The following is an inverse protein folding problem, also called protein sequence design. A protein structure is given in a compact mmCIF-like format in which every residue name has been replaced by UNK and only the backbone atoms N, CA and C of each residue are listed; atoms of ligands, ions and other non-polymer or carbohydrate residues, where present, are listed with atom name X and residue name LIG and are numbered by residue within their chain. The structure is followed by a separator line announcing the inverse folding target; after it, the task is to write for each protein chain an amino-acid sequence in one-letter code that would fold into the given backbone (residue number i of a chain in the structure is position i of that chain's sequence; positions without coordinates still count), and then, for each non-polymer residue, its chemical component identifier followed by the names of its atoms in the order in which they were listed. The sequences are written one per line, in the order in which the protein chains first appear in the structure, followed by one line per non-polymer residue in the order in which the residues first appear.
data_IF_207781351275
#
_entry.id   IF_207781351275
#
_cell.length_a   1.000
_cell.length_b   1.000
_cell.length_c   1.000
_cell.angle_alpha   90.00
_cell.angle_beta   90.00
_cell.angle_gamma   90.00
#
_symmetry.space_group_name_H-M   'P 1'
#
loop_
_entity.id
_entity.type
_entity.pdbx_description
1 polymer ?
#
# COMPACT_ATOMS: atom_id res chain seq x y z
N UNK A 1 -85.32 -15.75 -104.25
CA UNK A 1 -86.64 -16.51 -104.58
C UNK A 1 -87.54 -17.19 -103.75
N UNK A 2 -88.22 -16.95 -103.47
CA UNK A 2 -89.60 -17.70 -102.85
C UNK A 2 -89.19 -19.41 -102.31
N UNK A 3 -89.88 -19.91 -101.74
CA UNK A 3 -90.80 -19.85 -100.59
C UNK A 3 -90.98 -21.06 -99.13
N UNK A 4 -91.88 -21.01 -98.25
CA UNK A 4 -92.73 -21.60 -97.36
C UNK A 4 -91.93 -22.94 -96.92
N UNK A 5 -93.19 -23.40 -95.84
CA UNK A 5 -93.84 -23.06 -94.67
C UNK A 5 -94.13 -23.98 -93.73
N UNK A 6 -94.89 -23.63 -93.00
CA UNK A 6 -95.09 -24.34 -92.06
C UNK A 6 -95.35 -26.01 -91.15
N UNK A 7 -95.22 -25.91 -90.37
CA UNK A 7 -96.99 -26.30 -89.12
C UNK A 7 -96.31 -26.48 -87.83
N UNK A 8 -97.85 -25.86 -86.80
CA UNK A 8 -97.51 -25.99 -85.58
C UNK A 8 -98.30 -27.83 -85.27
N UNK A 9 -97.31 -27.86 -83.97
CA UNK A 9 -97.97 -28.96 -82.88
C UNK A 9 -98.14 -28.49 -81.81
N UNK A 10 -99.20 -28.15 -81.17
CA UNK A 10 -98.93 -28.26 -79.43
C UNK A 10 -98.87 -29.45 -78.75
N UNK A 11 -98.42 -29.65 -78.11
CA UNK A 11 -98.27 -30.07 -76.63
C UNK A 11 -97.77 -29.62 -75.48
N UNK A 12 -98.80 -29.25 -74.10
CA UNK A 12 -98.73 -29.01 -73.07
C UNK A 12 -98.64 -30.03 -72.30
N UNK A 13 -97.23 -29.91 -71.53
CA UNK A 13 -96.57 -30.47 -70.60
C UNK A 13 -96.09 -29.73 -69.60
N UNK A 14 -96.92 -29.89 -68.40
CA UNK A 14 -96.57 -29.43 -66.98
C UNK A 14 -95.22 -28.83 -66.53
N UNK A 15 -94.86 -27.63 -66.06
CA UNK A 15 -94.16 -26.83 -65.51
C UNK A 15 -93.94 -27.64 -64.01
N UNK A 16 -92.29 -28.05 -64.10
CA UNK A 16 -92.65 -28.77 -62.22
C UNK A 16 -91.45 -27.95 -62.24
N UNK A 17 -91.71 -26.62 -61.13
CA UNK A 17 -90.73 -25.59 -60.67
C UNK A 17 -89.89 -25.98 -59.51
N UNK A 18 -88.58 -26.72 -60.26
CA UNK A 18 -87.24 -27.31 -59.28
C UNK A 18 -86.86 -25.39 -58.94
N UNK A 19 -86.90 -25.06 -57.62
CA UNK A 19 -85.95 -24.37 -57.20
C UNK A 19 -85.64 -24.45 -56.52
N UNK A 20 -84.30 -24.20 -57.37
CA UNK A 20 -82.61 -24.26 -56.91
C UNK A 20 -81.74 -22.67 -56.60
N UNK A 21 -82.31 -23.29 -54.78
CA UNK A 21 -81.54 -22.88 -54.00
C UNK A 21 -80.12 -22.35 -54.18
N UNK A 22 -79.92 -21.48 -54.57
CA UNK A 22 -78.16 -21.19 -54.78
C UNK A 22 -78.04 -20.88 -53.47
N UNK A 23 -77.91 -21.69 -52.48
CA UNK A 23 -77.45 -21.14 -51.48
C UNK A 23 -75.64 -20.19 -51.79
N UNK A 24 -75.30 -19.27 -52.17
CA UNK A 24 -74.19 -18.55 -51.95
C UNK A 24 -73.74 -18.42 -50.86
N UNK A 25 -72.91 -19.12 -49.82
CA UNK A 25 -71.95 -19.13 -49.31
C UNK A 25 -71.16 -17.80 -49.48
N UNK A 26 -71.94 -16.69 -49.09
CA UNK A 26 -71.11 -15.37 -48.86
C UNK A 26 -69.68 -15.97 -48.03
N UNK A 27 -68.56 -15.66 -49.05
CA UNK A 27 -67.31 -15.86 -48.12
C UNK A 27 -67.10 -14.62 -47.29
N UNK A 28 -67.60 -14.79 -46.04
CA UNK A 28 -67.69 -13.43 -44.90
C UNK A 28 -66.15 -13.35 -44.80
N UNK A 29 -65.38 -13.30 -45.42
CA UNK A 29 -63.70 -12.54 -44.87
C UNK A 29 -63.90 -12.48 -43.06
N UNK A 30 -63.40 -12.95 -42.51
CA UNK A 30 -63.41 -13.06 -41.01
C UNK A 30 -62.77 -11.63 -40.77
N UNK A 31 -63.58 -11.08 -39.52
CA UNK A 31 -63.15 -9.26 -39.25
C UNK A 31 -62.21 -9.31 -38.88
N UNK A 32 -61.41 -8.73 -38.68
CA UNK A 32 -59.94 -8.28 -38.59
C UNK A 32 -59.90 -8.03 -36.84
N UNK A 33 -59.21 -8.52 -35.78
CA UNK A 33 -59.21 -8.55 -34.38
C UNK A 33 -59.13 -7.36 -34.02
N UNK A 34 -59.70 -6.48 -32.81
CA UNK A 34 -58.80 -4.81 -32.60
C UNK A 34 -58.17 -5.81 -31.51
N UNK A 35 -56.86 -5.50 -31.62
CA UNK A 35 -55.92 -5.84 -31.02
C UNK A 35 -55.14 -4.45 -29.57
N UNK A 36 -55.42 -4.82 -28.73
CA UNK A 36 -54.86 -3.62 -27.81
C UNK A 36 -53.19 -3.21 -28.30
N UNK A 37 -52.96 -1.99 -27.24
CA UNK A 37 -51.37 -1.88 -27.05
C UNK A 37 -50.69 -2.70 -26.62
N UNK A 38 -49.28 -3.70 -27.36
CA UNK A 38 -48.34 -4.35 -26.71
C UNK A 38 -47.71 -3.19 -26.82
N UNK A 39 -46.67 -3.66 -25.27
CA UNK A 39 -45.45 -2.96 -24.57
C UNK A 39 -44.72 -4.13 -24.06
N UNK A 40 -43.26 -3.80 -24.36
CA UNK A 40 -42.34 -4.79 -23.63
C UNK A 40 -41.31 -3.71 -23.07
N UNK A 41 -41.07 -4.15 -21.65
CA UNK A 41 -40.31 -3.34 -20.90
C UNK A 41 -39.00 -3.20 -21.72
N UNK A 42 -38.23 -2.20 -21.70
CA UNK A 42 -36.43 -2.34 -21.92
C UNK A 42 -35.92 -2.87 -20.57
N UNK A 43 -34.90 -3.23 -20.83
CA UNK A 43 -34.11 -4.26 -20.25
C UNK A 43 -32.69 -4.09 -19.93
N UNK A 44 -31.67 -4.34 -19.82
CA UNK A 44 -30.42 -4.74 -19.20
C UNK A 44 -29.52 -5.67 -19.83
N UNK A 45 -28.54 -5.52 -20.56
CA UNK A 45 -27.59 -6.85 -20.95
C UNK A 45 -27.26 -7.13 -19.26
N UNK A 46 -27.73 -8.45 -19.23
CA UNK A 46 -27.31 -9.72 -17.84
C UNK A 46 -28.89 -10.07 -17.52
N UNK A 47 -29.73 -9.04 -17.87
CA UNK A 47 -31.39 -9.28 -17.05
C UNK A 47 -31.72 -10.61 -17.51
N UNK A 48 -32.38 -11.61 -16.48
CA UNK A 48 -32.86 -12.74 -16.24
C UNK A 48 -34.18 -12.99 -17.48
N UNK A 49 -34.31 -14.13 -17.92
CA UNK A 49 -35.39 -14.29 -18.79
C UNK A 49 -37.14 -14.01 -17.96
N UNK A 50 -37.76 -13.31 -19.20
CA UNK A 50 -38.75 -13.11 -18.13
C UNK A 50 -40.51 -13.01 -19.74
N UNK A 51 -41.54 -13.30 -18.80
CA UNK A 51 -42.44 -13.65 -19.67
C UNK A 51 -42.98 -11.85 -20.18
N UNK A 52 -43.58 -12.26 -21.31
CA UNK A 52 -44.26 -11.00 -22.31
C UNK A 52 -45.88 -11.36 -21.55
N UNK A 53 -46.69 -10.01 -21.49
CA UNK A 53 -48.00 -9.96 -21.22
C UNK A 53 -48.23 -9.59 -22.14
N UNK A 54 -49.69 -11.02 -22.74
CA UNK A 54 -50.19 -10.48 -24.36
C UNK A 54 -51.11 -8.98 -24.40
N UNK A 55 -51.03 -8.36 -25.15
CA UNK A 55 -51.95 -7.36 -25.22
C UNK A 55 -53.16 -8.18 -25.82
N UNK A 56 -54.65 -6.66 -25.07
CA UNK A 56 -56.05 -7.42 -24.84
C UNK A 56 -56.65 -7.68 -26.52
N UNK A 57 -57.18 -8.05 -26.58
CA UNK A 57 -57.98 -8.32 -27.61
C UNK A 57 -59.61 -8.81 -27.40
N UNK A 58 -60.25 -8.24 -28.82
CA UNK A 58 -61.78 -9.23 -28.92
C UNK A 58 -61.74 -10.18 -29.39
N UNK A 59 -60.81 -10.98 -29.76
CA UNK A 59 -60.88 -12.55 -30.12
C UNK A 59 -60.16 -13.32 -29.39
N UNK A 60 -60.59 -14.51 -28.90
CA UNK A 60 -59.78 -15.28 -27.70
C UNK A 60 -59.24 -16.53 -28.92
N UNK A 61 -58.50 -16.06 -30.16
CA UNK A 61 -57.09 -16.14 -30.67
C UNK A 61 -56.05 -16.62 -29.85
N UNK A 62 -55.36 -17.87 -29.84
CA UNK A 62 -53.87 -17.34 -29.15
C UNK A 62 -52.94 -16.55 -29.40
N UNK A 63 -52.07 -15.76 -28.75
CA UNK A 63 -50.69 -14.95 -29.24
C UNK A 63 -49.32 -15.96 -29.42
N UNK A 64 -48.69 -15.73 -30.55
CA UNK A 64 -47.49 -16.30 -29.79
C UNK A 64 -46.67 -15.33 -30.51
N UNK A 65 -45.33 -15.23 -30.22
CA UNK A 65 -44.28 -13.74 -30.28
C UNK A 65 -42.83 -14.34 -31.50
N UNK A 66 -42.80 -13.12 -31.78
CA UNK A 66 -41.36 -13.47 -32.65
C UNK A 66 -40.35 -12.02 -32.33
N UNK A 67 -39.50 -12.49 -32.28
CA UNK A 67 -38.41 -11.00 -32.54
C UNK A 67 -37.82 -11.33 -33.73
N UNK A 68 -37.64 -9.81 -34.08
CA UNK A 68 -37.10 -9.60 -35.44
C UNK A 68 -35.27 -9.50 -35.78
N UNK A 69 -34.66 -9.29 -34.47
CA UNK A 69 -33.23 -9.34 -34.24
C UNK A 69 -32.79 -10.69 -33.10
N UNK A 70 -32.42 -11.57 -33.44
CA UNK A 70 -32.43 -12.71 -32.38
C UNK A 70 -30.92 -12.16 -32.02
N UNK A 71 -30.19 -11.81 -32.61
CA UNK A 71 -28.91 -11.45 -31.65
C UNK A 71 -28.99 -10.32 -30.43
N UNK A 72 -30.01 -9.83 -30.58
CA UNK A 72 -30.60 -8.65 -29.17
C UNK A 72 -31.33 -9.89 -28.40
N UNK A 73 -32.86 -10.28 -28.75
CA UNK A 73 -33.44 -10.98 -28.08
C UNK A 73 -34.17 -12.58 -28.32
N UNK A 74 -33.76 -13.46 -27.80
CA UNK A 74 -34.56 -14.70 -28.22
C UNK A 74 -36.17 -14.92 -27.59
N UNK A 75 -36.60 -15.51 -28.00
CA UNK A 75 -38.50 -15.99 -27.83
C UNK A 75 -38.06 -17.76 -27.95
N UNK A 76 -39.26 -18.09 -26.68
CA UNK A 76 -39.56 -19.28 -26.60
C UNK A 76 -40.76 -19.48 -25.90
N UNK A 77 -41.81 -19.72 -26.62
CA UNK A 77 -43.24 -19.49 -25.99
C UNK A 77 -43.55 -17.94 -25.27
N UNK A 78 -43.43 -17.51 -24.38
CA UNK A 78 -44.09 -16.40 -23.99
C UNK A 78 -42.41 -15.99 -23.59
N UNK A 79 -41.48 -16.60 -23.12
CA UNK A 79 -40.56 -15.95 -22.31
C UNK A 79 -39.41 -15.66 -23.37
N UNK A 80 -38.88 -14.25 -22.80
CA UNK A 80 -37.80 -13.54 -23.72
C UNK A 80 -36.44 -13.58 -23.06
N UNK A 81 -35.65 -14.24 -23.69
CA UNK A 81 -34.27 -13.96 -23.50
C UNK A 81 -33.31 -13.35 -23.77
N UNK A 82 -32.97 -12.63 -22.99
CA UNK A 82 -31.75 -11.15 -23.57
C UNK A 82 -30.39 -11.52 -23.84
N UNK A 83 -29.93 -11.48 -25.20
CA UNK A 83 -28.68 -11.65 -26.17
C UNK A 83 -27.71 -10.75 -26.01
N UNK A 84 -28.26 -9.59 -26.57
CA UNK A 84 -27.22 -8.64 -26.91
C UNK A 84 -27.72 -7.44 -26.74
N UNK A 85 -26.94 -6.25 -26.70
CA UNK A 85 -27.04 -4.98 -26.87
C UNK A 85 -27.77 -4.37 -27.78
N UNK A 86 -28.85 -2.96 -28.01
CA UNK A 86 -29.57 -3.31 -29.15
C UNK A 86 -30.81 -2.85 -28.50
N UNK A 87 -31.98 -2.63 -30.10
CA UNK A 87 -33.22 -2.27 -30.15
C UNK A 87 -33.74 -3.35 -31.01
N UNK A 88 -34.92 -3.70 -31.23
CA UNK A 88 -35.55 -4.84 -32.03
C UNK A 88 -36.59 -4.49 -31.83
N UNK A 89 -37.66 -5.22 -32.73
CA UNK A 89 -39.33 -5.09 -32.51
C UNK A 89 -39.73 -6.23 -32.44
N UNK A 90 -40.73 -6.28 -31.12
CA UNK A 90 -41.27 -7.68 -30.65
C UNK A 90 -42.62 -8.00 -31.38
N UNK A 91 -43.12 -8.49 -32.20
CA UNK A 91 -44.17 -9.07 -32.81
C UNK A 91 -44.87 -10.06 -31.88
N UNK A 92 -46.12 -9.90 -31.82
CA UNK A 92 -47.56 -10.31 -31.22
C UNK A 92 -48.39 -10.32 -32.44
N UNK A 93 -48.38 -11.98 -32.76
CA UNK A 93 -49.51 -12.48 -33.36
C UNK A 93 -50.83 -13.09 -32.90
N UNK A 94 -51.77 -12.91 -33.42
CA UNK A 94 -52.60 -13.79 -32.95
C UNK A 94 -53.89 -14.77 -33.45
N UNK A 95 -53.76 -15.49 -33.56
CA UNK A 95 -54.26 -16.94 -34.91
C UNK A 95 -55.70 -16.47 -34.69
N UNK A 96 -56.19 -16.65 -35.88
CA UNK A 96 -57.67 -16.37 -36.45
C UNK A 96 -58.44 -17.28 -34.86
N UNK A 97 -59.43 -16.83 -35.03
CA UNK A 97 -60.35 -17.77 -33.91
C UNK A 97 -62.15 -17.03 -33.96
N UNK A 98 -62.85 -18.29 -33.99
CA UNK A 98 -64.22 -17.57 -34.63
C UNK A 98 -64.33 -16.66 -35.63
N UNK A 99 -65.14 -15.82 -35.26
CA UNK A 99 -65.64 -14.94 -36.77
C UNK A 99 -64.50 -14.18 -36.94
N UNK A 100 -63.04 -14.01 -36.32
CA UNK A 100 -62.00 -13.17 -36.37
C UNK A 100 -61.23 -13.91 -36.98
N UNK A 101 -60.19 -13.46 -38.10
CA UNK A 101 -59.28 -13.12 -38.77
C UNK A 101 -57.84 -13.17 -38.10
N UNK A 102 -56.63 -13.35 -38.45
CA UNK A 102 -55.33 -13.48 -37.39
C UNK A 102 -55.05 -11.95 -37.51
N UNK A 103 -54.06 -11.70 -36.54
CA UNK A 103 -53.98 -9.80 -36.08
C UNK A 103 -52.41 -9.91 -35.44
N UNK A 104 -51.89 -9.04 -35.38
CA UNK A 104 -50.61 -8.46 -35.31
C UNK A 104 -50.45 -7.14 -34.60
N UNK A 105 -49.47 -6.85 -33.59
CA UNK A 105 -49.22 -6.01 -33.15
C UNK A 105 -47.66 -5.89 -32.58
N UNK A 106 -46.83 -4.72 -33.07
CA UNK A 106 -45.94 -4.66 -32.34
C UNK A 106 -45.41 -3.79 -30.94
N UNK A 107 -44.38 -3.91 -30.71
CA UNK A 107 -43.56 -3.29 -29.74
C UNK A 107 -42.07 -3.03 -29.64
N UNK A 108 -41.47 -2.35 -29.91
CA UNK A 108 -40.09 -1.91 -29.58
C UNK A 108 -39.78 -2.72 -28.43
N UNK A 109 -38.82 -3.11 -27.83
CA UNK A 109 -37.51 -3.65 -27.16
C UNK A 109 -36.40 -3.45 -27.70
N UNK A 110 -35.72 -2.56 -26.16
CA UNK A 110 -34.90 -2.09 -25.91
C UNK A 110 -33.59 -3.05 -24.91
N UNK A 111 -32.58 -3.01 -25.37
CA UNK A 111 -31.74 -3.52 -24.21
C UNK A 111 -30.40 -2.44 -23.93
N UNK A 112 -29.88 -2.31 -23.25
CA UNK A 112 -28.92 -1.23 -22.48
C UNK A 112 -27.70 -1.78 -22.14
N UNK A 113 -26.82 -1.22 -21.84
CA UNK A 113 -25.37 -1.72 -21.41
C UNK A 113 -25.57 -1.77 -19.71
N UNK A 114 -24.73 -2.28 -19.35
CA UNK A 114 -24.41 -2.92 -18.19
C UNK A 114 -24.01 -1.27 -17.34
N UNK A 115 -24.80 -1.85 -16.15
CA UNK A 115 -24.87 0.05 -15.35
C UNK A 115 -23.30 -0.62 -14.17
N UNK A 116 -22.55 0.59 -14.35
CA UNK A 116 -20.94 0.64 -13.36
C UNK A 116 -21.94 0.38 -11.86
N UNK A 117 -20.98 -0.26 -11.69
CA UNK A 117 -20.99 -0.56 -9.85
C UNK A 117 -20.91 0.47 -8.53
N UNK A 118 -20.97 0.83 -8.11
CA UNK A 118 -21.39 1.97 -6.94
C UNK A 118 -20.41 1.16 -6.09
N UNK A 119 -18.91 1.59 -6.18
CA UNK A 119 -18.37 0.80 -5.20
C UNK A 119 -17.55 1.79 -4.05
N UNK A 120 -18.09 1.38 -2.61
CA UNK A 120 -17.67 2.12 -1.77
C UNK A 120 -16.03 2.36 -1.51
N UNK A 121 -15.69 3.18 -0.28
CA UNK A 121 -14.32 3.35 -0.14
C UNK A 121 -13.26 2.15 0.08
N UNK A 122 -12.92 1.82 0.14
CA UNK A 122 -11.68 1.17 -0.13
C UNK A 122 -10.33 1.16 0.66
N UNK A 123 -10.16 0.65 2.21
CA UNK A 123 -9.03 0.94 2.90
C UNK A 123 -8.38 -0.02 3.03
N UNK A 124 -6.85 -0.06 3.15
CA UNK A 124 -6.14 -1.22 3.85
C UNK A 124 -4.89 -0.20 4.66
N UNK A 125 -5.08 -1.10 6.00
CA UNK A 125 -4.62 0.16 6.89
C UNK A 125 -3.06 -0.99 6.80
N UNK A 126 -2.22 0.26 6.97
CA UNK A 126 -0.79 0.66 6.92
C UNK A 126 -0.13 -0.96 8.01
N UNK A 127 0.81 -1.45 7.88
CA UNK A 127 1.48 -2.30 8.48
C UNK A 127 2.57 -2.23 9.23
N UNK A 128 3.36 -2.52 9.42
CA UNK A 128 4.98 -2.48 10.05
C UNK A 128 5.48 -3.75 9.33
N UNK A 129 7.04 -3.62 9.00
CA UNK A 129 8.03 -4.96 8.19
C UNK A 129 7.83 -5.56 9.86
N UNK A 130 7.44 -7.61 9.28
CA UNK A 130 7.56 -8.22 10.15
C UNK A 130 5.90 -8.60 10.44
N UNK A 131 5.34 -8.05 9.87
CA UNK A 131 3.86 -8.16 10.40
C UNK A 131 2.94 -9.79 9.62
N UNK A 132 2.23 -10.23 10.70
CA UNK A 132 2.04 -11.61 10.23
C UNK A 132 0.95 -11.37 8.64
N UNK A 133 1.03 -12.20 7.72
CA UNK A 133 -0.07 -12.32 6.92
C UNK A 133 -1.81 -12.07 7.09
N UNK A 134 -2.27 -10.73 6.32
CA UNK A 134 -3.44 -10.74 6.89
C UNK A 134 -4.85 -10.50 5.84
N UNK A 135 -6.54 -10.62 5.96
CA UNK A 135 -7.24 -10.48 5.39
C UNK A 135 -7.46 -9.00 4.66
N UNK A 136 -7.81 -8.59 3.46
CA UNK A 136 -8.11 -8.04 3.04
C UNK A 136 -9.90 -7.72 3.42
N UNK A 137 -10.69 -6.22 4.04
CA UNK A 137 -11.82 -6.62 4.26
C UNK A 137 -12.52 -6.10 2.82
N UNK A 138 -13.38 -6.33 1.78
CA UNK A 138 -13.30 -5.76 0.85
C UNK A 138 -14.86 -4.56 1.10
N UNK A 139 -14.24 -3.75 0.14
CA UNK A 139 -15.31 -2.16 0.05
C UNK A 139 -16.81 -2.54 -0.07
N UNK A 140 -17.96 -1.79 0.49
CA UNK A 140 -19.03 -2.36 0.11
C UNK A 140 -19.14 -1.83 -1.79
N UNK A 141 -20.57 -2.63 -2.41
CA UNK A 141 -20.82 -2.80 -3.24
C UNK A 141 -22.58 -2.69 -3.82
N UNK A 142 -22.96 -2.33 -4.13
CA UNK A 142 -24.51 -2.67 -5.23
C UNK A 142 -24.57 -3.34 -5.88
N UNK A 143 -23.05 -4.16 -6.41
CA UNK A 143 -23.13 -5.44 -7.25
C UNK A 143 -22.88 -6.46 -6.32
N UNK A 144 -22.81 -7.79 -6.89
CA UNK A 144 -22.74 -9.47 -6.14
C UNK A 144 -21.88 -9.80 -6.64
N UNK A 145 -21.45 -9.25 -7.61
CA UNK A 145 -19.67 -9.37 -8.35
C UNK A 145 -18.82 -9.75 -7.23
N UNK A 146 -18.29 -10.84 -7.07
CA UNK A 146 -16.46 -11.11 -6.61
C UNK A 146 -15.70 -10.30 -6.42
N UNK A 147 -15.09 -9.51 -5.73
CA UNK A 147 -13.85 -9.06 -5.32
C UNK A 147 -12.34 -9.80 -5.72
N UNK A 148 -11.59 -9.32 -6.19
CA UNK A 148 -10.20 -9.62 -6.37
C UNK A 148 -9.23 -8.38 -6.25
N UNK A 149 -8.15 -8.88 -5.62
CA UNK A 149 -7.04 -7.88 -5.43
C UNK A 149 -5.57 -7.95 -5.97
N UNK A 150 -5.03 -7.08 -6.50
CA UNK A 150 -3.61 -6.72 -6.78
C UNK A 150 -2.56 -5.52 -6.00
N UNK A 151 -1.48 -6.42 -6.14
CA UNK A 151 -0.52 -5.23 -5.60
C UNK A 151 0.29 -4.55 -6.80
N UNK A 152 0.35 -3.17 -7.04
CA UNK A 152 0.71 -2.51 -7.67
C UNK A 152 2.63 -2.68 -7.81
N UNK A 153 3.40 -2.69 -6.30
CA UNK A 153 4.49 -3.10 -5.85
C UNK A 153 4.52 -4.38 -5.03
N UNK A 154 5.01 -5.61 -5.79
CA UNK A 154 5.67 -7.31 -4.91
C UNK A 154 6.33 -6.88 -4.02
N UNK A 155 7.41 -6.05 -4.12
CA UNK A 155 8.89 -6.21 -2.96
C UNK A 155 8.12 -5.05 -2.22
N UNK A 156 6.81 -4.77 -2.08
CA UNK A 156 6.40 -4.37 -0.52
C UNK A 156 5.74 -5.03 -0.07
N UNK A 157 4.54 -5.48 -1.26
CA UNK A 157 3.32 -6.43 -0.36
C UNK A 157 3.02 -7.10 -1.73
N UNK A 158 2.47 -8.58 -1.67
CA UNK A 158 2.07 -9.51 -2.15
C UNK A 158 0.98 -10.25 -1.89
N UNK A 159 0.03 -10.36 -2.56
CA UNK A 159 -1.28 -10.85 -2.54
C UNK A 159 -1.30 -11.87 -3.01
N UNK A 160 -2.17 -13.19 -2.89
CA UNK A 160 -3.38 -14.60 -2.72
C UNK A 160 -4.44 -14.92 -2.11
N UNK A 161 -5.31 -14.67 -3.10
CA UNK A 161 -6.65 -14.35 -3.01
C UNK A 161 -7.03 -12.89 -2.31
N UNK A 162 -7.76 -12.71 -0.94
CA UNK A 162 -7.91 -11.70 -0.31
C UNK A 162 -6.36 -11.68 0.65
N UNK A 163 -5.71 -12.67 0.85
CA UNK A 163 -4.61 -12.51 1.96
C UNK A 163 -3.26 -11.80 1.51
N UNK A 164 -3.07 -10.48 2.24
CA UNK A 164 -1.58 -9.64 1.80
C UNK A 164 -0.89 -10.28 2.76
N UNK A 165 0.27 -10.52 2.27
CA UNK A 165 1.83 -10.72 2.56
C UNK A 165 2.52 -9.45 2.61
N UNK A 166 3.21 -9.01 3.66
CA UNK A 166 4.11 -7.51 3.88
C UNK A 166 5.38 -8.80 3.14
N UNK A 167 6.14 -7.61 2.37
CA UNK A 167 7.68 -8.16 1.89
C UNK A 167 8.22 -7.10 2.23
N UNK A 168 7.96 -5.67 1.93
CA UNK A 168 9.24 -4.58 1.99
C UNK A 168 8.67 -3.57 3.06
N UNK A 169 9.55 -2.47 3.13
CA UNK A 169 9.31 -1.43 3.21
C UNK A 169 9.14 -0.36 2.25
N UNK A 170 8.09 0.49 2.30
CA UNK A 170 7.23 1.62 1.12
C UNK A 170 6.31 1.38 1.09
N UNK A 171 5.74 1.78 -0.14
CA UNK A 171 4.12 1.54 -0.69
C UNK A 171 3.69 1.13 -1.62
N UNK A 172 2.68 0.73 -1.56
CA UNK A 172 2.05 -0.42 -2.79
C UNK A 172 0.37 0.22 -2.99
N UNK A 173 0.52 0.44 -4.34
CA UNK A 173 -1.23 0.81 -4.40
C UNK A 173 -2.13 -0.52 -4.75
N UNK A 174 -2.56 -0.60 -4.00
CA UNK A 174 -3.60 -1.96 -3.84
C UNK A 174 -5.10 -1.56 -4.44
N UNK A 175 -5.18 -2.67 -5.56
CA UNK A 175 -5.99 -2.27 -6.53
C UNK A 175 -7.31 -3.64 -5.89
N UNK A 176 -8.91 -2.79 -5.67
CA UNK A 176 -9.79 -3.92 -5.26
C UNK A 176 -10.64 -4.22 -7.02
N UNK A 177 -10.90 -5.41 -7.94
CA UNK A 177 -11.80 -5.42 -9.03
C UNK A 177 -12.87 -5.84 -8.60
N UNK A 178 -14.06 -5.60 -9.04
CA UNK A 178 -15.64 -6.39 -8.82
C UNK A 178 -15.56 -6.75 -10.22
N UNK A 179 -16.15 -8.33 -10.23
CA UNK A 179 -16.52 -9.02 -11.77
C UNK A 179 -17.73 -8.07 -11.87
N UNK A 180 -18.32 -8.67 -12.91
CA UNK A 180 -19.82 -8.09 -13.66
C UNK A 180 -20.72 -9.22 -12.96
N UNK A 181 -21.62 -8.96 -12.37
CA UNK A 181 -22.94 -9.62 -11.82
C UNK A 181 -24.21 -9.20 -11.93
N UNK A 182 -25.07 -9.55 -12.97
CA UNK A 182 -26.16 -9.69 -13.13
C UNK A 182 -26.85 -8.54 -13.91
N UNK A 183 -26.94 -7.21 -13.92
CA UNK A 183 -26.92 -6.28 -14.91
C UNK A 183 -25.77 -5.12 -14.68
N UNK A 184 -24.71 -5.27 -13.55
CA UNK A 184 -24.06 -4.38 -13.39
C UNK A 184 -22.48 -4.95 -13.79
N UNK A 185 -21.68 -4.03 -14.58
CA UNK A 185 -20.12 -4.19 -15.10
C UNK A 185 -19.41 -4.65 -14.20
N UNK A 186 -18.08 -4.98 -14.84
CA UNK A 186 -16.86 -5.26 -13.65
C UNK A 186 -16.69 -3.10 -13.23
N UNK A 187 -16.15 -2.82 -11.82
CA UNK A 187 -15.66 -1.88 -11.59
C UNK A 187 -14.29 -1.80 -10.55
N UNK A 188 -13.75 -1.29 -10.67
CA UNK A 188 -12.94 -0.82 -9.53
C UNK A 188 -12.31 0.02 -8.89
N UNK A 189 -11.50 -0.44 -7.35
CA UNK A 189 -10.85 1.06 -6.54
C UNK A 189 -9.70 0.80 -6.05
N UNK A 190 -9.33 1.62 -5.46
CA UNK A 190 -7.79 1.49 -4.73
C UNK A 190 -7.65 2.16 -3.44
N UNK A 191 -6.95 1.44 -3.12
CA UNK A 191 -5.51 2.18 -1.71
C UNK A 191 -4.68 2.17 -1.48
N UNK A 192 -4.20 3.13 -0.72
CA UNK A 192 -2.37 3.44 -1.01
C UNK A 192 -2.26 2.10 0.43
N UNK A 193 -1.50 1.18 0.20
CA UNK A 193 -1.11 0.58 1.79
C UNK A 193 0.52 1.08 1.60
N UNK A 194 0.85 1.15 2.79
CA UNK A 194 2.11 1.29 2.95
C UNK A 194 2.84 0.53 4.41
N UNK A 195 3.71 0.15 4.21
CA UNK A 195 4.69 -0.46 5.28
C UNK A 195 5.84 0.19 5.66
N UNK A 196 5.89 0.32 7.37
CA UNK A 196 7.02 0.71 8.19
C UNK A 196 7.98 -0.03 8.56
N UNK A 197 8.78 0.71 8.84
CA UNK A 197 9.89 -0.13 9.53
C UNK A 197 9.55 -0.47 11.35
N UNK A 198 9.72 -1.44 11.32
CA UNK A 198 9.07 -1.84 13.38
C UNK A 198 10.32 -1.09 13.88
N UNK A 199 10.42 0.36 14.39
CA UNK A 199 11.29 0.75 14.97
C UNK A 199 10.99 0.85 16.58
N UNK A 200 11.47 -0.39 17.72
CA UNK A 200 10.84 -0.63 18.82
C UNK A 200 11.35 0.67 19.01
N UNK A 201 10.40 1.83 20.16
CA UNK A 201 11.27 3.08 20.79
C UNK A 201 12.92 2.71 21.34
N UNK A 202 13.38 3.55 21.39
CA UNK A 202 14.76 3.33 22.28
C UNK A 202 13.86 3.38 23.61
N UNK A 203 14.75 2.75 24.67
CA UNK A 203 13.65 2.67 25.94
C UNK A 203 14.58 4.23 26.81
N UNK A 204 15.75 4.64 26.39
CA UNK A 204 16.18 5.78 26.75
C UNK A 204 16.17 7.32 25.74
N UNK A 205 16.33 6.81 25.15
CA UNK A 205 16.59 8.80 23.97
C UNK A 205 16.95 7.65 22.49
N UNK A 206 16.41 8.60 21.02
CA UNK A 206 16.74 8.35 19.53
C UNK A 206 16.44 9.29 19.42
N UNK A 207 17.35 9.40 17.91
CA UNK A 207 17.02 10.68 16.72
C UNK A 207 17.11 9.84 15.75
N UNK A 208 16.51 10.06 14.22
CA UNK A 208 16.43 9.23 13.18
C UNK A 208 17.00 10.77 12.16
N UNK A 209 17.09 11.92 12.96
CA UNK A 209 17.38 13.31 12.09
C UNK A 209 16.43 13.65 10.80
N UNK A 210 15.08 13.17 11.23
CA UNK A 210 13.95 13.41 10.22
C UNK A 210 13.57 14.91 10.01
N UNK A 211 14.00 15.79 10.50
CA UNK A 211 13.97 16.90 10.03
C UNK A 211 14.16 17.48 8.58
N UNK A 212 14.04 18.48 8.05
CA UNK A 212 14.23 18.60 6.49
C UNK A 212 15.50 19.05 6.15
N UNK A 213 16.59 18.56 5.12
CA UNK A 213 17.78 18.55 4.96
C UNK A 213 18.08 20.27 5.64
N UNK A 214 19.24 20.92 5.88
CA UNK A 214 19.62 22.21 6.36
C UNK A 214 19.58 22.58 7.98
N UNK A 215 18.29 21.80 8.49
CA UNK A 215 17.90 22.02 9.85
C UNK A 215 18.96 21.84 10.93
N UNK A 216 19.13 22.82 12.28
CA UNK A 216 19.52 22.76 12.99
C UNK A 216 19.22 22.01 13.92
N UNK A 217 19.92 21.36 14.47
CA UNK A 217 19.36 20.32 15.40
C UNK A 217 19.02 20.22 16.63
N UNK A 218 19.64 21.84 17.10
CA UNK A 218 19.40 22.38 18.13
C UNK A 218 17.99 22.99 18.00
N UNK A 219 17.13 22.94 16.93
CA UNK A 219 15.76 23.22 16.35
C UNK A 219 14.84 22.17 16.82
N UNK A 220 15.33 20.81 16.68
CA UNK A 220 14.85 19.70 16.85
C UNK A 220 14.68 18.81 17.96
N UNK A 221 15.27 19.62 19.54
CA UNK A 221 15.46 18.96 21.01
C UNK A 221 16.68 18.86 21.35
N UNK A 222 18.04 19.28 20.34
CA UNK A 222 19.56 19.32 20.59
C UNK A 222 19.74 20.22 21.57
N UNK A 223 20.44 20.31 22.54
CA UNK A 223 20.42 21.71 23.36
C UNK A 223 22.45 22.21 23.13
N UNK A 224 22.44 23.23 22.48
CA UNK A 224 23.56 23.70 22.60
C UNK A 224 24.53 23.78 23.72
N UNK A 225 25.74 23.91 23.88
CA UNK A 225 26.57 23.78 25.30
C UNK A 225 27.81 24.07 24.47
N UNK A 226 28.35 24.62 23.55
CA UNK A 226 29.66 25.38 23.24
C UNK A 226 28.95 26.97 22.98
N UNK A 227 30.04 27.98 23.53
CA UNK A 227 29.49 29.61 23.39
C UNK A 227 29.65 29.91 22.05
N UNK A 228 29.62 28.69 21.02
CA UNK A 228 29.70 29.66 19.46
C UNK A 228 28.01 29.64 19.02
N UNK A 229 27.73 30.11 18.18
CA UNK A 229 26.34 30.09 17.53
C UNK A 229 26.82 29.79 16.29
N UNK A 230 27.95 30.11 15.57
CA UNK A 230 28.47 29.93 14.17
C UNK A 230 28.39 28.10 13.74
N UNK A 231 27.76 27.92 12.86
CA UNK A 231 28.63 26.75 12.07
C UNK A 231 27.69 25.52 12.79
N UNK A 232 26.53 25.67 13.10
CA UNK A 232 25.63 24.77 13.74
C UNK A 232 25.41 23.41 12.81
N UNK A 233 25.35 22.45 13.37
CA UNK A 233 25.28 20.63 13.25
C UNK A 233 23.91 21.07 12.56
N UNK A 234 23.74 20.53 10.87
CA UNK A 234 22.43 20.26 10.77
C UNK A 234 22.24 19.26 10.02
N UNK A 235 21.22 18.84 9.98
CA UNK A 235 20.53 17.93 8.89
C UNK A 235 20.97 17.93 7.56
N UNK A 236 21.41 16.43 6.96
CA UNK A 236 21.99 16.51 5.41
C UNK A 236 20.56 14.99 5.17
N UNK A 237 20.64 15.16 3.80
CA UNK A 237 20.10 14.39 2.99
C UNK A 237 20.94 13.34 1.89
N UNK A 238 21.21 12.09 1.81
CA UNK A 238 20.17 11.25 2.43
C UNK A 238 20.67 10.08 3.44
N UNK A 239 19.74 9.90 4.35
CA UNK A 239 20.39 9.42 5.62
C UNK A 239 20.96 8.17 5.57
N UNK A 240 21.97 7.60 6.01
CA UNK A 240 22.69 6.55 6.08
C UNK A 240 21.46 5.07 6.33
N UNK A 241 22.22 3.89 5.58
CA UNK A 241 22.00 2.94 5.25
C UNK A 241 22.63 1.56 5.77
N UNK A 242 22.23 0.45 6.92
CA UNK A 242 22.65 -0.25 7.03
C UNK A 242 22.04 -1.79 7.29
N UNK A 243 22.36 -2.82 6.93
CA UNK A 243 21.62 -4.04 6.69
C UNK A 243 21.33 -4.17 8.21
N UNK A 244 19.68 -4.59 8.48
CA UNK A 244 19.01 -4.71 9.51
C UNK A 244 19.61 -3.86 10.86
N UNK A 245 19.66 -2.87 11.06
CA UNK A 245 19.93 -1.76 12.09
C UNK A 245 18.57 -0.87 11.74
N UNK A 246 18.52 -0.70 13.25
CA UNK A 246 16.81 -0.05 13.34
C UNK A 246 16.70 1.46 12.62
N UNK A 247 17.71 2.37 12.39
CA UNK A 247 17.71 3.62 12.32
C UNK A 247 18.10 3.65 10.70
N UNK A 248 18.36 2.62 10.23
CA UNK A 248 18.92 2.67 8.45
C UNK A 248 18.06 2.95 7.30
N UNK A 249 18.39 3.61 7.11
CA UNK A 249 17.44 4.40 5.67
C UNK A 249 16.41 5.41 6.10
N UNK A 250 16.20 5.84 7.15
CA UNK A 250 15.20 6.41 7.48
C UNK A 250 15.61 7.60 8.21
N UNK A 251 14.64 9.04 7.55
CA UNK A 251 14.78 10.30 7.59
C UNK A 251 16.20 10.48 6.90
N UNK A 252 17.10 11.81 7.53
CA UNK A 252 18.29 12.52 6.98
C UNK A 252 19.08 12.06 8.13
N UNK A 253 20.31 12.50 7.91
CA UNK A 253 21.33 12.36 9.06
C UNK A 253 21.89 13.67 9.94
N UNK A 254 22.64 13.46 10.52
CA UNK A 254 23.70 14.75 10.90
C UNK A 254 24.72 15.08 10.28
N UNK A 255 25.28 16.14 10.14
CA UNK A 255 26.51 16.77 9.80
C UNK A 255 27.65 17.07 10.72
N UNK A 256 28.20 16.47 11.13
CA UNK A 256 29.35 17.06 12.16
C UNK A 256 30.84 17.48 11.18
N UNK A 257 31.26 18.52 11.18
CA UNK A 257 32.32 19.75 10.92
C UNK A 257 33.31 19.37 11.61
N UNK A 258 34.15 20.11 11.29
CA UNK A 258 36.00 20.31 11.69
C UNK A 258 35.49 21.34 13.37
N UNK A 259 34.77 22.43 13.06
CA UNK A 259 34.28 23.51 13.75
C UNK A 259 33.18 23.87 14.01
N UNK A 260 32.68 23.80 15.04
CA UNK A 260 31.37 24.61 15.14
C UNK A 260 30.42 24.40 16.65
N UNK A 261 29.54 24.53 16.76
CA UNK A 261 28.50 24.51 17.54
C UNK A 261 28.44 23.11 17.95
N UNK A 262 29.20 23.07 19.39
CA UNK A 262 28.50 21.64 19.98
C UNK A 262 27.14 21.10 20.23
N UNK A 263 26.90 19.89 20.18
CA UNK A 263 24.79 19.78 21.12
C UNK A 263 25.08 18.76 21.89
N UNK A 264 23.76 18.65 22.48
CA UNK A 264 23.54 17.35 23.52
C UNK A 264 21.98 16.95 23.15
N UNK A 265 21.82 15.64 23.13
CA UNK A 265 20.78 14.83 23.24
C UNK A 265 20.65 14.66 25.07
N UNK A 266 20.00 15.28 25.49
CA UNK A 266 19.55 15.01 26.70
C UNK A 266 18.47 13.71 27.17
N UNK A 267 18.41 13.27 28.07
CA UNK A 267 17.58 12.03 28.56
C UNK A 267 17.83 11.77 30.38
N UNK A 268 16.88 11.41 30.58
CA UNK A 268 16.48 10.80 32.17
C UNK A 268 17.96 10.30 32.53
N UNK A 269 19.17 10.33 33.51
CA UNK A 269 20.17 10.34 33.98
C UNK A 269 20.47 8.75 34.54
N UNK A 270 21.01 8.24 33.80
CA UNK A 270 20.89 6.56 33.96
C UNK A 270 21.87 6.13 35.64
N UNK A 271 21.42 6.03 36.45
CA UNK A 271 22.08 5.61 38.10
C UNK A 271 22.94 4.41 38.00
N UNK A 272 22.74 2.91 37.23
CA UNK A 272 22.58 2.03 37.62
C UNK A 272 22.44 0.97 35.91
N UNK A 273 23.21 -0.06 35.87
CA UNK A 273 23.46 -1.20 35.19
C UNK A 273 23.88 -0.40 33.91
N UNK A 274 23.48 -0.61 32.56
CA UNK A 274 24.28 -0.55 31.50
C UNK A 274 23.28 0.71 30.42
N UNK A 275 24.02 1.34 29.73
CA UNK A 275 23.39 2.34 28.77
C UNK A 275 24.28 2.03 27.39
N UNK A 276 23.87 1.69 26.59
CA UNK A 276 24.32 1.50 24.95
C UNK A 276 23.88 2.51 24.13
N UNK A 277 24.97 3.50 23.41
CA UNK A 277 24.37 4.49 22.49
C UNK A 277 24.80 3.57 21.07
N UNK A 278 23.89 3.87 19.82
CA UNK A 278 24.51 3.06 18.75
C UNK A 278 24.22 3.54 17.97
N UNK A 279 24.68 3.96 16.80
CA UNK A 279 24.57 5.23 15.41
C UNK A 279 25.64 4.18 14.43
N UNK A 280 24.67 4.93 13.17
CA UNK A 280 25.77 4.67 12.06
C UNK A 280 26.71 5.84 11.79
N UNK A 281 27.42 5.49 11.08
CA UNK A 281 28.79 7.09 11.18
C UNK A 281 29.39 6.91 9.70
N UNK A 282 29.52 7.85 9.17
CA UNK A 282 30.27 7.36 7.25
C UNK A 282 31.17 9.06 7.57
N UNK A 283 32.43 8.11 7.99
CA UNK A 283 33.74 9.19 7.58
C UNK A 283 33.83 10.06 6.26
N UNK A 284 34.28 11.26 6.22
CA UNK A 284 34.54 11.76 4.94
C UNK A 284 36.10 12.04 4.95
N UNK A 285 36.84 11.94 3.45
CA UNK A 285 38.79 12.19 4.47
C UNK A 285 38.55 13.41 4.62
N UNK A 286 39.61 13.25 5.26
CA UNK A 286 39.65 14.58 5.52
C UNK A 286 41.47 14.46 6.38
N UNK A 287 41.97 15.94 5.55
CA UNK A 287 43.76 15.49 5.74
C UNK A 287 43.97 15.77 7.08
N UNK A 288 43.92 16.14 8.48
CA UNK A 288 43.94 16.22 9.76
C UNK A 288 43.54 15.83 11.01
N UNK A 289 42.54 15.18 10.83
CA UNK A 289 42.21 13.88 11.89
C UNK A 289 42.71 13.67 12.53
N UNK A 290 42.92 14.02 13.60
CA UNK A 290 44.11 13.70 14.68
C UNK A 290 43.69 13.49 16.25
N UNK A 291 43.41 12.70 17.04
CA UNK A 291 42.88 12.37 18.47
C UNK A 291 41.59 13.43 19.13
N UNK A 292 41.05 13.79 18.20
CA UNK A 292 39.73 14.59 18.34
C UNK A 292 38.40 13.93 18.32
N UNK A 293 37.91 13.81 19.28
CA UNK A 293 36.38 12.87 19.43
C UNK A 293 35.02 14.08 18.79
N UNK A 294 34.31 12.84 18.19
CA UNK A 294 33.12 13.84 17.63
C UNK A 294 31.59 13.34 18.70
N UNK A 295 31.98 11.77 19.22
CA UNK A 295 30.55 11.69 20.19
C UNK A 295 31.49 11.23 21.48
N UNK A 296 30.23 11.94 22.63
CA UNK A 296 30.60 11.08 23.95
C UNK A 296 29.12 10.94 24.46
N UNK A 297 29.41 10.52 25.83
CA UNK A 297 28.66 10.55 27.09
C UNK A 297 29.06 11.73 27.98
N UNK A 298 27.94 12.33 28.42
CA UNK A 298 28.15 13.37 29.44
C UNK A 298 26.95 12.72 30.66
N UNK A 299 27.09 13.96 31.53
CA UNK A 299 25.49 14.28 32.93
C UNK A 299 24.79 14.70 32.05
N UNK A 300 23.95 15.05 32.59
CA UNK A 300 23.00 15.87 32.58
C UNK A 300 22.90 17.13 32.88
N UNK A 301 24.35 17.97 33.21
CA UNK A 301 24.64 19.39 33.25
C UNK A 301 25.35 19.49 31.95
N UNK A 302 24.77 20.46 30.94
CA UNK A 302 25.25 20.63 29.95
C UNK A 302 26.35 22.00 29.86
N UNK A 303 26.35 22.60 31.21
CA UNK A 303 27.80 23.63 31.49
C UNK A 303 29.57 22.39 32.12
N UNK A 304 28.86 21.33 32.44
CA UNK A 304 29.96 19.60 32.26
C UNK A 304 30.50 19.26 31.19
N UNK A 305 31.95 19.48 31.35
CA UNK A 305 32.72 18.90 30.13
C UNK A 305 33.42 17.91 30.59
N UNK A 306 32.82 16.92 31.40
CA UNK A 306 33.85 15.41 31.58
C UNK A 306 32.82 14.51 31.03
N UNK A 307 33.25 14.48 29.70
CA UNK A 307 32.98 13.58 28.69
C UNK A 307 33.22 12.05 29.08
N UNK A 308 32.63 11.00 28.53
CA UNK A 308 33.16 9.74 28.66
C UNK A 308 33.05 8.86 27.47
N UNK A 309 33.60 8.08 27.05
CA UNK A 309 32.81 6.92 26.22
C UNK A 309 33.62 7.76 24.96
N UNK A 310 34.53 8.34 24.64
CA UNK A 310 34.99 9.54 23.39
C UNK A 310 35.11 8.38 22.40
N UNK A 311 34.55 9.04 20.94
CA UNK A 311 34.45 8.24 19.91
C UNK A 311 35.25 9.28 19.21
N UNK A 312 36.78 8.70 18.64
CA UNK A 312 37.85 9.43 17.91
C UNK A 312 37.63 8.77 16.05
N UNK A 313 38.17 9.45 15.47
CA UNK A 313 38.48 9.22 13.86
C UNK A 313 39.68 9.54 13.56
N UNK A 314 40.54 8.41 13.67
CA UNK A 314 42.52 9.15 13.45
C UNK A 314 42.74 8.57 11.81
N UNK A 315 43.18 9.72 11.13
CA UNK A 315 43.70 8.95 10.24
C UNK A 315 44.88 8.20 10.00
N UNK A 316 44.92 7.21 9.41
CA UNK A 316 46.08 5.96 9.40
C UNK A 316 47.45 7.00 9.04
N UNK A 317 48.38 7.21 9.79
CA UNK A 317 49.86 7.53 9.38
C UNK A 317 50.47 6.85 8.24
N UNK A 318 50.60 5.49 8.30
CA UNK A 318 50.41 4.53 7.35
C UNK A 318 50.23 4.46 6.03
N UNK A 319 48.92 4.71 5.74
CA UNK A 319 47.78 4.17 4.27
C UNK A 319 46.50 5.60 4.89
N UNK A 320 47.11 6.92 4.39
CA UNK A 320 46.35 8.04 4.89
C UNK A 320 45.04 7.54 3.38
N UNK A 321 44.84 7.15 3.29
CA UNK A 321 43.49 6.97 2.62
C UNK A 321 42.71 5.64 3.28
N UNK A 322 43.00 5.47 4.71
CA UNK A 322 42.23 4.86 5.60
C UNK A 322 42.49 5.53 7.20
N UNK A 323 41.55 5.14 7.93
CA UNK A 323 41.10 5.62 9.13
C UNK A 323 41.11 4.43 10.21
N UNK A 324 41.45 4.50 11.48
CA UNK A 324 41.00 3.94 12.89
C UNK A 324 40.16 4.82 13.68
N UNK A 325 39.39 3.67 14.33
CA UNK A 325 38.35 4.52 14.93
C UNK A 325 39.37 4.40 16.29
N UNK A 326 39.30 5.64 16.84
CA UNK A 326 39.71 5.54 18.41
C UNK A 326 38.43 5.87 19.65
N UNK A 327 38.87 5.36 20.87
CA UNK A 327 38.10 5.24 21.43
C UNK A 327 38.22 5.68 22.91
N UNK A 328 38.07 6.60 23.93
CA UNK A 328 38.71 7.32 25.10
C UNK A 328 37.71 6.97 26.28
N UNK A 329 37.78 6.03 27.26
CA UNK A 329 36.92 6.18 28.59
C UNK A 329 36.73 7.46 29.16
N UNK A 330 38.08 8.03 29.55
CA UNK A 330 38.32 9.52 29.91
C UNK A 330 39.48 9.83 29.17
N UNK A 331 41.03 9.93 29.22
CA UNK A 331 41.97 10.58 28.89
C UNK A 331 43.19 10.03 27.81
N UNK A 332 42.88 8.68 27.95
CA UNK A 332 44.10 8.10 27.19
C UNK A 332 43.35 7.43 26.01
N UNK A 333 43.37 7.92 24.71
CA UNK A 333 43.16 7.59 23.18
C UNK A 333 43.95 6.15 23.19
N UNK A 334 42.92 5.17 23.04
CA UNK A 334 42.80 3.35 22.06
C UNK A 334 42.48 3.77 20.46
N UNK A 335 43.25 3.07 20.10
CA UNK A 335 42.98 3.06 18.25
C UNK A 335 42.38 1.50 17.85
N UNK A 336 41.65 1.17 17.10
CA UNK A 336 41.21 -0.49 16.69
C UNK A 336 42.65 -0.86 15.83
N UNK A 337 43.35 -2.12 15.63
CA UNK A 337 43.86 -2.40 14.44
C UNK A 337 43.76 -2.38 13.18
N UNK A 338 42.53 -2.84 13.25
CA UNK A 338 41.67 -2.93 11.86
C UNK A 338 41.68 -1.18 11.62
N UNK A 339 42.34 -1.24 9.99
CA UNK A 339 42.05 0.04 9.13
C UNK A 339 40.41 0.10 8.67
N UNK A 340 39.76 1.27 8.60
CA UNK A 340 38.62 1.52 7.76
C UNK A 340 38.17 2.85 6.55
N UNK A 341 38.09 2.45 5.74
CA UNK A 341 37.49 3.03 4.24
C UNK A 341 36.47 4.55 4.80
N UNK A 342 37.32 5.64 4.39
CA UNK A 342 36.73 6.95 4.31
C UNK A 342 35.52 6.38 3.29
N UNK A 343 34.24 6.80 3.33
CA UNK A 343 33.09 6.89 2.52
C UNK A 343 32.05 5.52 2.68
N UNK A 344 32.91 5.03 3.43
CA UNK A 344 32.02 3.88 4.02
C UNK A 344 31.06 3.97 5.45
N UNK A 345 29.59 3.67 5.53
CA UNK A 345 28.88 3.05 6.65
C UNK A 345 29.52 2.18 7.69
N UNK A 346 29.43 2.36 8.79
CA UNK A 346 29.40 1.26 9.68
C UNK A 346 28.75 1.80 11.06
N UNK A 347 27.78 0.79 11.38
CA UNK A 347 27.80 0.41 12.73
C UNK A 347 28.69 0.89 14.13
N UNK A 348 27.93 1.45 14.99
CA UNK A 348 29.32 2.18 16.45
C UNK A 348 28.28 1.77 17.39
N UNK A 349 28.65 0.94 18.30
CA UNK A 349 27.79 0.84 19.56
C UNK A 349 28.80 0.76 20.75
N UNK A 350 28.46 1.97 21.40
CA UNK A 350 29.77 2.13 22.46
C UNK A 350 28.30 1.68 23.90
N UNK A 351 28.95 0.87 24.43
CA UNK A 351 28.67 0.49 25.95
C UNK A 351 29.26 1.34 27.49
N UNK A 352 28.34 1.30 27.82
CA UNK A 352 29.15 1.98 29.47
C UNK A 352 27.82 1.22 30.53
N UNK A 353 28.72 0.85 31.26
CA UNK A 353 28.37 -0.49 32.10
C UNK A 353 28.71 0.68 33.43
N UNK A 354 27.47 0.60 34.24
CA UNK A 354 27.81 1.48 35.46
C UNK A 354 28.31 0.69 36.64
N UNK A 355 29.14 0.70 37.47
CA UNK A 355 29.38 0.31 38.53
C UNK A 355 29.05 0.42 39.72
N UNK A 356 28.46 -0.16 40.37
CA UNK A 356 28.73 0.00 41.97
C UNK A 356 29.53 0.76 42.73
N UNK A 357 29.92 1.28 43.42
CA UNK A 357 31.04 1.87 44.65
C UNK A 357 31.17 0.81 45.74
N UNK A 358 30.64 -0.17 45.38
CA UNK A 358 31.19 -1.32 46.53
C UNK A 358 31.55 -2.68 45.60
N UNK A 359 31.35 -2.47 44.28
CA UNK A 359 32.04 -3.27 43.02
C UNK A 359 33.13 -3.41 42.52
N UNK A 360 34.01 -4.11 42.06
CA UNK A 360 35.12 -4.46 41.42
C UNK A 360 34.65 -4.40 39.68
N UNK A 361 35.38 -4.11 39.18
CA UNK A 361 35.19 -3.77 37.57
C UNK A 361 36.18 -5.33 37.37
N UNK A 362 36.06 -5.25 35.70
CA UNK A 362 36.60 -6.17 35.42
C UNK A 362 38.41 -6.07 35.10
N UNK A 363 38.80 -4.71 35.70
CA UNK A 363 40.17 -4.62 35.31
C UNK A 363 40.58 -4.56 37.31
N UNK A 364 39.73 -4.89 38.28
CA UNK A 364 40.04 -5.14 39.71
C UNK A 364 39.84 -3.90 40.16
N UNK A 365 39.25 -2.68 39.55
CA UNK A 365 39.10 -1.35 40.39
C UNK A 365 37.95 -1.39 41.25
N UNK A 366 37.50 -0.71 42.22
CA UNK A 366 36.60 -0.38 42.72
C UNK A 366 35.70 0.51 42.55
N UNK A 367 34.53 0.75 42.06
CA UNK A 367 33.75 1.30 41.65
C UNK A 367 33.90 2.12 40.66
N UNK A 368 34.46 2.18 39.42
CA UNK A 368 34.78 2.21 38.22
C UNK A 368 33.90 1.22 37.27
N UNK A 369 33.75 2.51 36.24
CA UNK A 369 32.80 2.01 35.14
C UNK A 369 33.65 1.45 34.06
N UNK A 370 32.75 0.41 33.52
CA UNK A 370 33.32 0.11 32.16
C UNK A 370 32.61 0.65 31.05
N UNK A 371 33.80 1.30 30.26
CA UNK A 371 33.07 0.89 28.75
C UNK A 371 33.91 0.53 27.48
N UNK A 372 32.96 0.05 26.63
CA UNK A 372 33.34 -0.76 25.32
C UNK A 372 32.93 -0.07 24.28
N UNK A 373 33.55 -0.37 22.85
CA UNK A 373 33.52 0.04 21.86
C UNK A 373 33.76 -1.20 21.16
N UNK A 374 32.43 -0.89 20.09
CA UNK A 374 31.80 -2.20 19.01
C UNK A 374 31.84 -1.46 17.90
N UNK A 375 32.64 -1.90 16.67
CA UNK A 375 32.57 -1.43 15.08
C UNK A 375 32.07 -2.63 14.61
N UNK A 376 31.06 -2.52 13.76
CA UNK A 376 30.60 -3.34 12.52
C UNK A 376 30.65 -2.93 11.28
N UNK A 377 30.86 -3.78 10.14
CA UNK A 377 31.19 -3.43 8.86
C UNK A 377 29.40 -4.00 8.41
N UNK A 378 29.27 -4.15 7.05
CA UNK A 378 28.19 -4.66 6.38
C UNK A 378 27.70 -6.11 6.00
N UNK A 379 29.23 -6.61 6.69
CA UNK A 379 29.12 -8.43 6.61
C UNK A 379 29.07 -8.99 8.35
N UNK A 380 29.33 -8.12 9.13
CA UNK A 380 29.76 -8.45 10.32
C UNK A 380 28.12 -8.69 10.85
N UNK A 381 28.22 -9.80 11.96
CA UNK A 381 27.23 -9.92 12.62
C UNK A 381 26.97 -9.23 13.96
N UNK A 382 26.10 -8.32 14.40
CA UNK A 382 25.65 -8.08 15.45
C UNK A 382 24.58 -8.29 16.25
N UNK A 383 23.68 -9.29 15.81
CA UNK A 383 22.69 -9.44 16.48
C UNK A 383 22.23 -9.77 17.66
N UNK A 384 23.47 -10.17 18.52
CA UNK A 384 23.75 -10.40 19.67
C UNK A 384 25.16 -9.38 20.39
N UNK A 385 24.83 -9.31 21.37
CA UNK A 385 25.88 -8.03 21.83
C UNK A 385 27.56 -9.68 21.85
N UNK A 386 28.72 -8.91 21.21
CA UNK A 386 29.41 -9.77 21.13
C UNK A 386 30.69 -9.91 22.43
N UNK A 387 31.02 -11.66 22.58
CA UNK A 387 32.07 -11.63 23.73
C UNK A 387 33.36 -10.95 23.71
N UNK A 388 33.56 -10.35 22.79
CA UNK A 388 34.35 -9.41 22.43
C UNK A 388 34.54 -7.99 21.75
N UNK A 389 34.57 -6.81 22.02
CA UNK A 389 34.49 -5.57 21.71
C UNK A 389 35.55 -5.50 20.84
N UNK A 390 35.53 -4.33 20.21
CA UNK A 390 36.30 -4.18 18.87
C UNK A 390 37.57 -3.33 19.69
N UNK A 391 37.26 -2.33 20.66
CA UNK A 391 38.06 -2.30 21.47
C UNK A 391 37.99 -2.93 22.85
N UNK A 392 39.17 -2.99 23.73
CA UNK A 392 38.97 -3.70 24.73
C UNK A 392 37.96 -3.04 26.02
N UNK A 393 37.53 -3.68 27.15
CA UNK A 393 36.64 -3.02 28.05
C UNK A 393 37.87 -1.61 28.88
N UNK A 394 37.35 -0.46 28.60
CA UNK A 394 37.92 0.47 29.45
C UNK A 394 37.51 0.84 30.87
N UNK A 395 38.34 1.31 31.69
CA UNK A 395 37.96 1.89 33.02
C UNK A 395 37.78 3.08 32.37
N UNK A 396 37.03 3.89 33.57
CA UNK A 396 37.40 5.25 33.84
C UNK A 396 38.03 5.53 34.81
N UNK A 397 39.19 6.20 34.45
CA UNK A 397 40.41 6.22 35.45
C UNK A 397 40.02 7.56 35.88
N UNK A 398 39.14 7.92 36.21
CA UNK A 398 38.98 9.21 37.47
C UNK A 398 37.25 9.31 37.44
N UNK A 399 36.19 10.57 38.28
CA UNK A 399 35.13 10.92 38.98
C UNK A 399 34.12 10.01 37.54
N UNK A 400 33.22 9.07 38.05
CA UNK A 400 32.32 8.45 36.85
C UNK A 400 31.55 9.51 36.71
N UNK A 401 30.50 9.70 35.50
CA UNK A 401 29.26 10.00 35.32
C UNK A 401 27.93 9.37 35.45
N UNK A 402 27.28 9.87 35.74
CA UNK A 402 25.88 9.52 35.30
C UNK A 402 25.07 9.83 34.17
N UNK A 403 25.50 8.64 33.14
CA UNK A 403 25.07 9.07 31.68
C UNK A 403 23.51 10.02 31.85
N UNK A 404 23.27 11.27 31.16
CA UNK A 404 22.28 11.60 30.98
C UNK A 404 22.40 12.44 30.03
N UNK A 405 23.19 12.39 29.05
CA UNK A 405 23.28 12.94 27.65
C UNK A 405 23.98 12.25 26.76
N UNK A 406 24.24 12.32 25.20
CA UNK A 406 24.77 12.10 24.51
C UNK A 406 25.31 13.12 23.75
N UNK A 407 26.79 13.38 23.70
CA UNK A 407 27.23 14.95 22.67
C UNK A 407 27.50 14.56 21.17
N UNK A 408 27.44 15.75 20.57
CA UNK A 408 28.08 15.65 19.34
C UNK A 408 28.80 17.08 18.97
N UNK A 409 30.19 17.07 19.07
CA UNK A 409 31.28 17.84 18.82
C UNK A 409 31.79 18.07 18.05
N UNK A 410 32.29 19.50 17.72
CA UNK A 410 32.55 20.25 16.77
C UNK A 410 33.95 21.14 16.90
N UNK A 411 35.22 20.77 17.34
CA UNK A 411 36.06 21.23 18.66
C UNK A 411 37.13 22.13 17.59
N UNK A 412 37.76 21.77 16.83
CA UNK A 412 38.60 22.37 15.95
C UNK A 412 39.31 22.17 14.63
N UNK A 413 40.35 22.67 13.55
CA UNK A 413 40.45 21.90 12.77
C UNK A 413 40.54 20.77 12.37
N UNK A 414 41.24 19.86 13.22
CA UNK A 414 41.33 18.91 13.41
C UNK A 414 40.66 17.77 13.75
N UNK A 415 39.13 17.99 13.96
CA UNK A 415 37.85 17.41 14.25
C UNK A 415 37.34 16.48 13.04
N UNK A 416 36.91 15.49 12.99
CA UNK A 416 36.72 14.72 11.57
C UNK A 416 35.29 15.38 11.30
N UNK A 417 35.38 15.16 9.61
CA UNK A 417 33.97 15.30 9.03
C UNK A 417 33.42 14.10 9.16
N UNK A 418 31.92 13.95 9.95
CA UNK A 418 31.58 12.26 10.09
C UNK A 418 29.65 13.14 9.55
N UNK A 419 29.47 11.96 9.10
CA UNK A 419 27.61 11.95 9.08
C UNK A 419 27.34 10.96 10.08
N UNK A 420 26.35 10.88 10.80
CA UNK A 420 25.81 10.01 11.93
C UNK A 420 24.41 9.92 11.53
N UNK A 421 23.83 8.88 11.69
CA UNK A 421 22.12 9.07 11.32
C UNK A 421 21.97 7.57 12.97
N UNK A 422 20.86 7.71 12.77
CA UNK A 422 20.10 6.32 13.24
C UNK A 422 20.25 6.19 15.14
N UNK A 423 20.41 7.33 15.38
CA UNK A 423 21.00 7.50 16.54
C UNK A 423 20.25 6.82 17.74
N UNK A 424 20.46 5.67 18.45
CA UNK A 424 20.11 5.23 19.66
C UNK A 424 20.42 4.71 20.86
N UNK A 425 19.72 5.39 22.18
CA UNK A 425 20.23 5.12 23.25
C UNK A 425 19.32 4.16 24.16
N UNK A 426 19.65 3.24 24.85
CA UNK A 426 18.58 2.14 25.48
C UNK A 426 19.90 1.56 26.31
N UNK A 427 19.51 0.65 27.70
CA UNK A 427 19.44 0.07 28.32
C UNK A 427 19.69 -1.54 28.02
N UNK A 428 19.82 -2.20 27.01
CA UNK A 428 19.65 -3.28 26.31
C UNK A 428 20.75 -3.21 25.35
N UNK A 429 21.02 -4.76 25.08
CA UNK A 429 21.61 -4.95 23.24
C UNK A 429 21.01 -5.40 22.46
N UNK A 430 19.93 -3.83 21.86
CA UNK A 430 18.90 -4.08 20.86
C UNK A 430 19.17 -2.99 19.50
N UNK A 431 19.57 -3.63 18.63
CA UNK A 431 19.96 -3.25 17.30
C UNK A 431 19.34 -3.48 16.45
N UNK A 432 18.44 -4.43 16.41
CA UNK A 432 17.98 -4.76 15.14
C UNK A 432 16.39 -4.56 14.53
N UNK A 433 15.91 -4.61 13.81
CA UNK A 433 14.89 -4.39 13.27
C UNK A 433 13.77 -5.82 13.37
#
# INVERSE_FOLDING_TARGET
MKPFYKYSLKFSVFFLLSCIISCSTEDVSPFPPTIGTFTVPAKRMGSLPFLLTPPTSNSSGTFSYTCADPSIATISGSTVTVVGIGTTTITATQTADGGYGSGSVTATFTVSQLEPPTIGVFNVPSKIMGSAPFQIIPPTSNSGGAFSYTSSNTAVATISGSTVTVVGVGTSTITATQASFGTFASGSTTATFTVTTNIPAANIASDNFDAAAGTALTANGWVAHSSTTTNPILTTSPGLSFPNYFGSGIGNAASVTSIGQDVSLQFTSVSSGTVYASFLVKAAASPLCIDQYFFGFGNNDVADTAYRGKLIINQDATNPAKFKFGFAANLTNRYTTNLYDYGTTYLVVIKYKIIGPTVTNINGNLGRDEMSLYVFDTTSSYLTEPTVSTIGIEDTASVDILPGRVVLRQDNTNSPNVIIDGLRVDSSWNLRN
#
